data_IF_148615417066
#
_entry.id   IF_148615417066
#
_cell.length_a   1.000
_cell.length_b   1.000
_cell.length_c   1.000
_cell.angle_alpha   90.00
_cell.angle_beta   90.00
_cell.angle_gamma   90.00
#
_symmetry.space_group_name_H-M   'P 1'
#
loop_
_entity.id
_entity.type
_entity.pdbx_description
1 polymer ?
#
# COMPACT_ATOMS: atom_id res chain seq x y z
N UNK A 1 -11.08 -13.02 1.26
CA UNK A 1 -11.19 -11.35 2.01
C UNK A 1 -10.27 -11.46 3.33
N UNK A 2 -9.38 -12.40 3.46
CA UNK A 2 -8.11 -11.71 3.88
C UNK A 2 -7.20 -10.65 3.53
N UNK A 3 -6.57 -10.95 2.61
CA UNK A 3 -5.59 -10.38 1.37
C UNK A 3 -6.45 -8.87 1.14
N UNK A 4 -7.44 -8.93 0.23
CA UNK A 4 -8.03 -7.77 0.13
C UNK A 4 -7.93 -6.70 1.71
N UNK A 5 -8.28 -7.04 2.46
CA UNK A 5 -8.29 -6.30 3.78
C UNK A 5 -6.93 -6.04 4.27
N UNK A 6 -6.19 -6.67 3.84
CA UNK A 6 -4.85 -6.57 4.21
C UNK A 6 -3.97 -5.69 3.11
N UNK A 7 -4.28 -6.02 2.44
CA UNK A 7 -3.55 -4.83 1.00
C UNK A 7 -4.68 -3.43 0.96
N UNK A 8 -5.54 -3.60 1.45
CA UNK A 8 -6.58 -2.10 1.73
C UNK A 8 -5.75 -1.78 3.27
N UNK A 9 -5.66 -2.13 3.91
CA UNK A 9 -4.76 -1.34 5.21
C UNK A 9 -3.19 -0.99 4.62
N UNK A 10 -2.47 -1.54 4.18
CA UNK A 10 -1.21 -1.24 3.60
C UNK A 10 -1.52 -0.39 2.80
N UNK A 11 -2.47 0.20 2.10
CA UNK A 11 -2.30 1.08 1.54
C UNK A 11 -2.60 2.52 1.78
N UNK A 12 -3.57 1.84 2.82
CA UNK A 12 -4.00 3.36 3.86
C UNK A 12 -2.93 3.77 4.55
N UNK A 13 -2.34 2.69 5.24
CA UNK A 13 -1.17 3.22 6.37
C UNK A 13 0.09 4.08 5.31
N UNK A 14 0.02 3.29 4.40
CA UNK A 14 1.32 3.70 3.19
C UNK A 14 0.46 5.35 2.87
N UNK A 15 -0.66 5.57 2.63
CA UNK A 15 -1.33 6.88 2.43
C UNK A 15 -1.70 7.92 3.44
N UNK A 16 -1.46 7.20 4.89
CA UNK A 16 -0.74 8.08 5.95
C UNK A 16 0.04 8.74 6.47
N UNK A 17 1.18 7.57 6.08
CA UNK A 17 2.21 7.88 6.35
C UNK A 17 3.00 9.09 5.33
N UNK A 18 2.32 9.04 4.36
CA UNK A 18 2.74 10.12 3.27
C UNK A 18 2.20 11.48 3.48
N UNK A 19 0.87 11.53 3.78
CA UNK A 19 0.14 12.77 4.25
C UNK A 19 0.62 13.32 5.63
N UNK A 20 1.04 12.63 6.67
CA UNK A 20 1.81 12.98 7.94
C UNK A 20 3.20 13.67 7.28
N UNK A 21 3.43 12.69 6.84
CA UNK A 21 5.16 13.48 5.98
C UNK A 21 4.93 14.33 5.50
N UNK A 22 3.76 14.83 4.91
CA UNK A 22 3.65 16.40 4.28
C UNK A 22 3.62 17.20 4.97
N UNK A 23 2.72 17.00 5.70
CA UNK A 23 2.43 17.78 7.06
C UNK A 23 3.39 18.47 7.86
N UNK A 24 4.53 17.13 8.03
CA UNK A 24 5.17 17.38 9.35
C UNK A 24 6.23 18.35 9.28
N UNK A 25 6.72 18.42 7.75
CA UNK A 25 7.49 19.61 7.11
C UNK A 25 9.17 18.92 7.59
N UNK A 26 9.28 17.68 8.06
CA UNK A 26 10.80 17.11 8.22
C UNK A 26 11.56 17.04 7.15
N UNK A 27 12.62 17.46 7.24
CA UNK A 27 13.83 17.20 6.86
C UNK A 27 15.03 16.02 6.46
N UNK A 28 15.52 15.81 5.62
CA UNK A 28 16.68 15.25 5.61
C UNK A 28 16.38 13.44 6.15
N UNK A 29 17.12 12.47 6.51
CA UNK A 29 17.17 11.37 6.49
C UNK A 29 15.91 10.30 6.87
N UNK A 30 15.26 11.06 7.97
CA UNK A 30 14.15 10.94 8.68
C UNK A 30 13.10 10.80 7.73
N UNK A 31 12.90 12.08 6.32
CA UNK A 31 11.84 12.02 5.49
C UNK A 31 11.96 11.33 4.86
N UNK A 32 13.40 11.18 4.36
CA UNK A 32 13.88 9.63 3.28
C UNK A 32 13.01 8.19 3.44
N UNK A 33 13.80 7.76 4.87
CA UNK A 33 12.94 6.56 5.43
C UNK A 33 11.50 6.94 5.15
N UNK A 34 10.36 7.63 5.48
CA UNK A 34 9.17 7.74 6.05
C UNK A 34 8.63 7.17 4.53
N UNK A 35 9.28 8.36 4.01
CA UNK A 35 8.87 8.35 2.07
C UNK A 35 9.32 7.14 1.51
N UNK A 36 9.91 6.65 1.61
CA UNK A 36 10.65 5.07 0.89
C UNK A 36 9.59 4.17 1.62
N UNK A 37 9.72 4.30 2.94
CA UNK A 37 8.46 3.38 3.66
C UNK A 37 7.45 3.04 3.25
N UNK A 38 6.76 4.60 2.91
CA UNK A 38 5.32 4.94 2.55
C UNK A 38 5.16 4.38 1.00
N UNK A 39 6.62 4.58 0.30
CA UNK A 39 6.25 4.14 -0.93
C UNK A 39 5.92 2.20 -0.84
N UNK A 40 6.61 1.54 -0.42
CA UNK A 40 7.04 0.05 -0.09
C UNK A 40 5.34 -0.35 0.52
N UNK A 41 5.09 0.11 1.41
CA UNK A 41 3.97 0.02 1.85
C UNK A 41 2.62 -0.12 1.14
N UNK A 42 2.76 0.72 -0.03
CA UNK A 42 2.07 1.35 -0.89
C UNK A 42 1.98 0.31 -1.97
N UNK A 43 3.16 0.04 -2.39
CA UNK A 43 3.12 -0.89 -3.62
C UNK A 43 3.01 -2.60 -3.08
N UNK A 44 3.68 -2.69 -2.01
CA UNK A 44 2.69 -4.43 -1.24
C UNK A 44 1.48 -4.08 -1.22
N UNK A 45 1.17 -2.99 -0.61
CA UNK A 45 -0.34 -3.37 -0.51
C UNK A 45 -1.48 -3.26 -1.83
N UNK A 46 -0.82 -2.51 -2.66
CA UNK A 46 -1.20 -2.61 -4.26
C UNK A 46 -1.43 -4.36 -4.99
N UNK A 47 0.10 -4.61 -4.61
CA UNK A 47 0.42 -5.96 -5.27
C UNK A 47 -0.16 -7.37 -4.47
N UNK A 48 -0.79 -7.36 -3.46
CA UNK A 48 -1.77 -7.62 -2.31
C UNK A 48 -3.36 -7.46 -3.28
N UNK A 49 -3.51 -6.34 -3.41
CA UNK A 49 -5.20 -6.25 -4.28
C UNK A 49 -5.01 -7.00 -5.79
N UNK A 50 -4.25 -6.40 -6.24
CA UNK A 50 -3.59 -7.39 -7.88
C UNK A 50 -3.92 -8.80 -7.82
N UNK A 51 -3.24 -9.37 -6.37
CA UNK A 51 -3.55 -10.82 -6.52
C UNK A 51 -4.69 -11.07 -6.04
N UNK A 52 -5.23 -10.53 -5.04
CA UNK A 52 -6.67 -10.57 -4.90
C UNK A 52 -7.47 -10.66 -6.06
N UNK A 53 -7.27 -9.45 -6.99
CA UNK A 53 -8.21 -9.50 -7.82
C UNK A 53 -7.69 -10.53 -9.52
N UNK A 54 -6.78 -10.84 -9.40
CA UNK A 54 -6.60 -11.67 -10.19
C UNK A 54 -6.93 -13.25 -9.83
N UNK A 55 -6.66 -13.47 -8.28
CA UNK A 55 -7.33 -14.77 -7.98
C UNK A 55 -8.66 -14.52 -7.81
N UNK A 56 -9.75 -13.56 -8.29
CA UNK A 56 -10.97 -13.93 -8.04
C UNK A 56 -11.21 -14.11 -9.67
N UNK A 57 -10.50 -13.47 -10.59
CA UNK A 57 -10.88 -13.46 -12.03
C UNK A 57 -10.74 -14.54 -12.01
N UNK A 58 -9.72 -15.67 -11.83
CA UNK A 58 -9.58 -17.18 -11.99
C UNK A 58 -10.55 -17.60 -11.13
N UNK A 59 -11.30 -17.51 -10.45
CA UNK A 59 -12.13 -18.12 -9.39
C UNK A 59 -13.51 -18.31 -10.71
N UNK A 60 -14.11 -16.78 -11.09
CA UNK A 60 -14.69 -16.43 -12.08
C UNK A 60 -15.03 -17.06 -13.25
N UNK A 61 -13.58 -17.96 -13.61
CA UNK A 61 -13.68 -18.64 -14.58
C UNK A 61 -13.21 -17.54 -16.17
N UNK A 62 -12.74 -15.81 -15.55
CA UNK A 62 -13.07 -14.95 -16.79
C UNK A 62 -11.23 -15.36 -17.72
N UNK A 63 -10.79 -16.75 -17.33
CA UNK A 63 -9.24 -16.56 -17.88
C UNK A 63 -9.48 -18.09 -18.27
#
# INVERSE_FOLDING_TARGET
MRLYRTGIAFVLTGMALLMLMMLSGASGALWAMVCGGSILCNMTGAALLMKFVSDKRRADGEV
#
